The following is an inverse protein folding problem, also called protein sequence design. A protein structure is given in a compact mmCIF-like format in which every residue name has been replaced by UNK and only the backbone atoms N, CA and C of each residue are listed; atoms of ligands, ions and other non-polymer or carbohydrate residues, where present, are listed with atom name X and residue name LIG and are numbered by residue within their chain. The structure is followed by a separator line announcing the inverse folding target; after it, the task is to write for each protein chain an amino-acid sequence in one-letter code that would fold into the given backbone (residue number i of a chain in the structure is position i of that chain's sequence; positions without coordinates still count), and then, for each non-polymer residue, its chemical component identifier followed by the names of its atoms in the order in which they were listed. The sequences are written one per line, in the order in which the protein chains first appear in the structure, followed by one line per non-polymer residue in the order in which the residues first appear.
data_IF_260897541528
#
_entry.id   IF_260897541528
#
_cell.length_a   1.000
_cell.length_b   1.000
_cell.length_c   1.000
_cell.angle_alpha   90.00
_cell.angle_beta   90.00
_cell.angle_gamma   90.00
#
_symmetry.space_group_name_H-M   'P 1'
#
loop_
_entity.id
_entity.type
_entity.pdbx_description
1 polymer ?
#
# COMPACT_ATOMS: atom_id res chain seq x y z
N UNK A 1 12.75 -5.49 -17.75
CA UNK A 1 11.87 -4.66 -17.60
C UNK A 1 12.36 -3.24 -16.85
N UNK A 2 13.89 -2.79 -17.69
CA UNK A 2 13.88 -1.27 -17.46
C UNK A 2 13.48 -0.38 -18.77
N UNK A 3 13.24 -0.72 -19.76
CA UNK A 3 13.04 -0.40 -20.85
C UNK A 3 11.76 0.64 -21.43
N UNK A 4 10.63 0.84 -20.55
CA UNK A 4 9.56 1.57 -20.72
C UNK A 4 9.85 3.13 -20.37
N UNK A 5 11.06 3.12 -19.08
CA UNK A 5 10.95 4.04 -18.31
C UNK A 5 12.00 5.35 -19.01
N UNK A 6 12.77 4.91 -20.04
CA UNK A 6 13.48 6.01 -20.78
C UNK A 6 13.21 6.11 -22.35
N UNK A 7 11.81 5.04 -23.31
CA UNK A 7 10.97 5.52 -23.93
C UNK A 7 10.07 6.07 -24.05
N UNK A 8 9.69 7.38 -23.62
CA UNK A 8 9.20 7.88 -22.91
C UNK A 8 9.01 9.48 -23.07
N UNK A 9 9.37 9.85 -24.05
CA UNK A 9 9.58 11.33 -24.29
C UNK A 9 8.33 11.49 -25.83
N UNK A 10 7.48 12.21 -26.49
CA UNK A 10 6.83 12.24 -27.64
C UNK A 10 7.88 12.53 -28.64
N UNK A 11 8.98 12.14 -29.02
CA UNK A 11 9.98 12.50 -29.65
C UNK A 11 9.60 11.46 -30.64
N UNK A 12 10.56 11.83 -32.26
CA UNK A 12 9.93 10.49 -33.02
C UNK A 12 10.75 9.37 -33.07
N UNK A 13 12.10 9.58 -32.22
CA UNK A 13 12.56 8.61 -32.56
C UNK A 13 12.50 7.54 -31.33
N UNK A 14 11.43 7.67 -30.12
CA UNK A 14 10.87 6.85 -29.72
C UNK A 14 9.58 6.12 -30.31
N UNK A 15 8.49 6.70 -30.60
CA UNK A 15 7.84 6.83 -31.24
C UNK A 15 8.11 5.10 -32.89
N UNK A 16 9.74 5.64 -33.34
CA UNK A 16 10.16 4.78 -34.19
C UNK A 16 10.11 3.04 -33.69
N UNK A 17 10.99 3.46 -32.41
CA UNK A 17 11.29 2.20 -31.70
C UNK A 17 10.04 1.48 -30.91
N UNK A 18 8.86 1.94 -30.48
CA UNK A 18 7.75 1.50 -30.56
C UNK A 18 7.16 0.65 -31.15
N UNK A 19 6.76 1.11 -32.56
CA UNK A 19 6.35 1.12 -33.50
C UNK A 19 7.04 -0.45 -34.37
N UNK A 20 8.54 -0.17 -34.08
CA UNK A 20 9.23 -1.60 -34.40
C UNK A 20 9.22 -2.58 -33.35
N UNK A 21 9.28 -2.11 -32.36
CA UNK A 21 9.19 -3.06 -30.91
C UNK A 21 7.81 -3.87 -31.15
N UNK A 22 6.59 -3.13 -31.05
CA UNK A 22 5.33 -3.88 -31.20
C UNK A 22 4.55 -4.95 -32.73
N UNK A 23 5.85 -4.36 -33.90
CA UNK A 23 5.61 -4.67 -34.72
C UNK A 23 6.48 -5.97 -34.53
N UNK A 24 7.65 -6.45 -34.23
CA UNK A 24 8.46 -7.44 -34.46
C UNK A 24 8.15 -8.49 -33.02
N UNK A 25 8.09 -7.49 -31.58
CA UNK A 25 7.90 -8.46 -30.66
C UNK A 25 6.15 -9.43 -30.31
N UNK A 26 5.51 -8.20 -31.00
CA UNK A 26 3.93 -8.43 -30.47
C UNK A 26 3.96 -9.20 -29.46
N UNK A 27 3.58 -8.32 -28.18
CA UNK A 27 3.55 -8.82 -27.06
C UNK A 27 2.16 -9.06 -27.03
N UNK A 28 2.09 -9.94 -26.41
CA UNK A 28 0.59 -10.70 -25.52
C UNK A 28 0.30 -10.30 -24.72
N UNK A 29 0.59 -9.15 -23.65
CA UNK A 29 0.79 -8.94 -22.36
C UNK A 29 1.35 -7.52 -22.30
N UNK A 30 0.87 -6.58 -21.94
CA UNK A 30 1.39 -5.24 -22.25
C UNK A 30 0.96 -4.68 -20.32
N UNK A 31 2.11 -4.83 -19.13
CA UNK A 31 1.83 -4.39 -17.99
C UNK A 31 2.29 -2.63 -17.90
N UNK A 32 1.28 -1.48 -17.60
CA UNK A 32 1.92 0.20 -17.33
C UNK A 32 0.94 0.32 -15.85
N UNK A 33 1.44 1.43 -15.78
CA UNK A 33 0.57 2.17 -14.99
C UNK A 33 -0.46 3.25 -15.99
N UNK A 34 -1.21 3.43 -15.29
CA UNK A 34 -2.50 4.24 -16.07
C UNK A 34 -1.72 5.68 -16.47
N UNK A 35 -1.12 6.55 -15.30
CA UNK A 35 -0.88 7.42 -16.26
C UNK A 35 0.36 7.36 -17.62
N UNK A 36 1.67 6.42 -17.09
CA UNK A 36 1.80 6.11 -18.19
C UNK A 36 1.83 5.73 -19.50
N UNK A 37 0.54 4.82 -19.45
CA UNK A 37 -0.33 4.53 -20.62
C UNK A 37 -0.78 5.36 -21.74
N UNK A 38 -1.54 6.33 -20.52
CA UNK A 38 -2.01 7.48 -21.25
C UNK A 38 -1.08 8.78 -21.12
N UNK A 39 -0.03 9.24 -20.68
CA UNK A 39 1.01 10.22 -21.29
C UNK A 39 1.10 9.61 -22.92
N UNK A 40 1.16 8.09 -23.75
CA UNK A 40 2.06 8.21 -24.76
C UNK A 40 0.66 7.67 -25.80
N UNK A 41 0.34 8.83 -26.49
CA UNK A 41 -0.78 8.18 -27.46
C UNK A 41 -0.20 7.29 -28.51
N UNK A 42 1.13 7.44 -28.85
CA UNK A 42 1.67 5.93 -29.69
C UNK A 42 1.30 4.72 -28.90
N UNK A 43 1.64 4.22 -27.90
CA UNK A 43 1.22 3.27 -27.11
C UNK A 43 0.18 2.86 -27.57
N UNK A 44 -1.18 4.40 -26.99
CA UNK A 44 -2.38 3.92 -26.90
C UNK A 44 -2.85 2.86 -28.54
N UNK A 45 -2.64 4.34 -29.96
CA UNK A 45 -2.57 3.17 -31.30
C UNK A 45 -1.74 1.97 -31.61
N UNK A 46 -1.18 1.68 -30.65
CA UNK A 46 -0.61 0.39 -30.97
C UNK A 46 -1.20 -0.78 -30.39
N UNK A 47 -2.16 -0.49 -29.30
CA UNK A 47 -3.14 -1.62 -28.71
C UNK A 47 -4.27 -2.15 -29.38
N UNK A 48 -4.06 -1.76 -30.68
CA UNK A 48 -5.27 -2.57 -31.78
C UNK A 48 -5.15 -4.19 -31.16
N UNK A 49 -6.97 -4.02 -31.10
CA UNK A 49 -7.25 -5.39 -30.72
C UNK A 49 -7.00 -6.07 -29.10
N UNK A 50 -7.29 -5.24 -28.11
CA UNK A 50 -7.08 -5.86 -26.54
C UNK A 50 -8.05 -6.33 -26.64
N UNK A 51 -8.43 -7.55 -26.26
CA UNK A 51 -9.21 -8.20 -25.63
C UNK A 51 -9.83 -8.68 -24.50
N UNK A 52 -8.72 -8.42 -23.45
CA UNK A 52 -8.67 -8.64 -21.70
C UNK A 52 -8.03 -7.02 -21.50
N UNK A 53 -8.53 -6.32 -20.30
CA UNK A 53 -8.20 -5.31 -19.62
C UNK A 53 -8.65 -5.61 -18.62
N UNK A 54 -7.06 -5.33 -17.38
CA UNK A 54 -7.00 -6.08 -16.01
C UNK A 54 -6.67 -4.69 -15.36
N UNK A 55 -7.42 -4.29 -14.21
CA UNK A 55 -6.83 -3.23 -13.26
C UNK A 55 -6.39 -3.76 -12.18
N UNK A 56 -5.67 -3.46 -11.52
CA UNK A 56 -4.90 -3.90 -10.42
C UNK A 56 -4.95 -2.64 -9.70
N UNK A 57 -5.47 -3.00 -8.17
CA UNK A 57 -5.54 -1.80 -7.32
C UNK A 57 -6.61 -0.25 -7.53
N UNK A 58 -7.64 -1.05 -8.35
CA UNK A 58 -8.57 -0.59 -9.07
C UNK A 58 -9.89 0.13 -7.94
N UNK A 59 -9.66 0.04 -6.79
CA UNK A 59 -10.53 0.84 -5.89
C UNK A 59 -9.11 2.54 -5.53
N UNK A 60 -8.12 2.43 -6.08
CA UNK A 60 -7.21 3.82 -6.04
C UNK A 60 -6.95 4.21 -7.42
N UNK A 61 -7.63 3.88 -8.27
CA UNK A 61 -8.02 4.50 -9.84
C UNK A 61 -8.82 5.79 -10.39
N UNK A 62 -8.82 6.67 -10.93
CA UNK A 62 -9.39 7.78 -11.24
C UNK A 62 -10.87 6.51 -12.07
N UNK A 63 -11.97 6.79 -11.92
CA UNK A 63 -12.94 6.27 -13.06
C UNK A 63 -12.89 6.75 -14.23
N UNK A 64 -12.71 7.88 -14.38
CA UNK A 64 -12.53 8.79 -15.52
C UNK A 64 -11.54 7.64 -16.81
N UNK A 65 -10.56 7.15 -15.96
CA UNK A 65 -9.46 6.26 -16.67
C UNK A 65 -10.07 4.75 -16.96
N UNK A 66 -10.87 4.20 -16.61
CA UNK A 66 -11.67 3.40 -16.58
C UNK A 66 -12.63 3.28 -17.92
N UNK A 67 -13.69 4.62 -18.08
CA UNK A 67 -14.03 4.90 -19.28
C UNK A 67 -13.47 5.22 -19.73
N UNK A 68 -12.25 5.95 -20.24
CA UNK A 68 -11.82 5.75 -21.21
C UNK A 68 -11.03 4.85 -21.86
N UNK A 69 -11.03 4.00 -20.99
CA UNK A 69 -10.27 2.40 -21.81
C UNK A 69 -11.78 2.01 -22.24
N UNK A 70 -12.81 1.99 -21.68
CA UNK A 70 -14.44 1.37 -22.13
C UNK A 70 -14.53 2.29 -23.45
N UNK A 71 -13.96 3.23 -23.99
CA UNK A 71 -14.09 3.81 -25.07
C UNK A 71 -13.66 3.19 -26.07
N UNK A 72 -12.23 3.09 -25.77
CA UNK A 72 -10.91 2.96 -26.69
C UNK A 72 -11.08 1.56 -26.83
N UNK A 73 -11.49 0.53 -26.14
CA UNK A 73 -11.49 -0.89 -26.55
C UNK A 73 -12.69 -1.49 -25.76
N UNK A 74 -14.17 -1.02 -26.87
CA UNK A 74 -15.11 -1.39 -26.25
C UNK A 74 -15.57 -3.14 -26.49
N UNK A 75 -14.63 -3.01 -27.19
CA UNK A 75 -15.08 -5.11 -27.34
C UNK A 75 -13.82 -6.08 -25.76
N UNK A 76 -13.39 -5.25 -25.69
CA UNK A 76 -12.48 -5.80 -24.16
C UNK A 76 -13.67 -6.48 -23.00
N UNK A 77 -12.91 -7.79 -22.12
CA UNK A 77 -13.61 -8.01 -21.17
C UNK A 77 -12.65 -7.09 -20.09
N UNK A 78 -13.37 -6.81 -19.09
CA UNK A 78 -12.82 -6.05 -18.21
C UNK A 78 -12.74 -6.91 -16.64
N UNK A 79 -11.29 -6.51 -15.93
CA UNK A 79 -11.57 -7.48 -14.71
C UNK A 79 -11.13 -6.07 -13.62
N UNK A 80 -11.60 -6.32 -12.99
CA UNK A 80 -11.64 -5.05 -11.57
C UNK A 80 -10.85 -5.88 -10.35
N UNK A 81 -9.62 -5.69 -9.81
CA UNK A 81 -9.53 -6.14 -8.79
C UNK A 81 -9.00 -5.08 -7.77
N UNK A 82 -8.98 -5.05 -6.50
CA UNK A 82 -9.11 -3.94 -5.67
C UNK A 82 -9.87 -4.24 -4.04
N UNK A 83 -10.18 -3.57 -3.13
CA UNK A 83 -10.31 -3.47 -1.75
C UNK A 83 -11.26 -2.59 -1.34
N UNK A 84 -12.38 -2.56 -0.85
CA UNK A 84 -13.40 -1.54 -0.85
C UNK A 84 -13.24 -1.11 0.65
N UNK A 85 -12.49 -1.81 1.10
CA UNK A 85 -12.06 -1.55 2.82
C UNK A 85 -10.77 -0.14 3.23
N UNK A 86 -10.05 -0.17 1.70
CA UNK A 86 -8.85 0.30 1.79
C UNK A 86 -9.88 2.02 1.66
N UNK A 87 -9.00 3.37 2.22
CA UNK A 87 -9.31 4.52 1.85
C UNK A 87 -9.13 4.90 0.93
N UNK A 88 -10.30 5.62 -0.15
CA UNK A 88 -9.92 6.16 -1.10
C UNK A 88 -8.58 7.28 -1.17
N UNK A 89 -7.74 7.15 -2.54
CA UNK A 89 -6.82 8.38 -3.19
C UNK A 89 -7.32 9.97 -3.42
N UNK A 90 -7.13 10.59 -2.54
CA UNK A 90 -7.68 11.67 -2.78
C UNK A 90 -6.76 12.59 -3.53
N UNK A 91 -6.30 13.27 -4.44
CA UNK A 91 -5.47 14.31 -4.56
C UNK A 91 -5.62 15.42 -4.06
N UNK A 92 -4.33 15.88 -3.46
CA UNK A 92 -4.52 16.97 -2.69
C UNK A 92 -5.06 18.40 -3.52
N UNK A 93 -4.80 18.37 -4.68
CA UNK A 93 -5.67 19.80 -5.40
C UNK A 93 -6.91 19.32 -5.98
N UNK A 94 -7.53 18.31 -5.27
CA UNK A 94 -9.03 18.31 -5.26
C UNK A 94 -9.80 18.51 -4.39
N UNK A 95 -11.26 18.95 -4.52
CA UNK A 95 -11.83 19.70 -3.43
C UNK A 95 -12.39 18.35 -2.65
N UNK A 96 -12.85 18.39 -1.42
CA UNK A 96 -13.72 17.18 -0.90
C UNK A 96 -14.70 16.89 -2.06
N UNK A 97 -15.46 17.51 -2.91
CA UNK A 97 -16.59 16.87 -3.84
C UNK A 97 -16.34 16.66 -4.80
N UNK A 98 -15.18 17.25 -5.36
CA UNK A 98 -14.64 16.10 -7.02
C UNK A 98 -13.40 15.25 -6.51
N UNK A 99 -12.93 15.39 -5.46
CA UNK A 99 -12.71 13.94 -4.53
C UNK A 99 -13.28 12.52 -4.19
N UNK A 100 -14.49 12.85 -3.71
CA UNK A 100 -15.87 11.95 -4.17
C UNK A 100 -16.20 11.27 -5.01
N UNK A 101 -15.79 11.98 -5.82
CA UNK A 101 -16.43 11.47 -7.88
C UNK A 101 -15.47 10.98 -8.22
N UNK A 102 -14.14 11.77 -8.04
CA UNK A 102 -13.36 11.21 -9.11
C UNK A 102 -12.35 9.59 -9.04
N UNK A 103 -12.37 9.52 -7.82
CA UNK A 103 -11.27 7.95 -7.70
C UNK A 103 -12.50 7.18 -6.63
N UNK A 104 -12.03 5.54 -7.22
CA UNK A 104 -12.45 4.27 -6.47
C UNK A 104 -13.69 4.11 -6.31
N UNK A 105 -14.43 4.54 -6.27
CA UNK A 105 -16.33 4.72 -5.77
C UNK A 105 -16.79 3.60 -7.11
N UNK A 106 -15.90 3.13 -8.11
CA UNK A 106 -16.36 2.48 -9.33
C UNK A 106 -16.69 1.16 -8.66
N UNK A 107 -15.55 0.49 -8.05
CA UNK A 107 -15.54 -0.94 -7.06
C UNK A 107 -16.25 -1.08 -6.62
N UNK A 108 -16.69 0.18 -5.68
CA UNK A 108 -17.53 0.28 -4.48
C UNK A 108 -18.92 0.03 -5.28
N UNK A 109 -19.37 0.64 -5.81
CA UNK A 109 -20.98 0.93 -6.59
C UNK A 109 -21.17 -0.45 -7.08
N UNK A 110 -19.79 -1.23 -7.99
CA UNK A 110 -19.79 -1.94 -8.82
C UNK A 110 -20.26 -3.47 -7.92
N UNK A 111 -19.80 -3.45 -6.87
CA UNK A 111 -19.74 -4.49 -5.61
C UNK A 111 -21.15 -4.21 -5.33
N UNK A 112 -21.36 -2.95 -4.16
CA UNK A 112 -22.63 -2.59 -4.06
C UNK A 112 -23.94 -2.98 -4.77
N UNK A 113 -23.96 -2.41 -6.22
CA UNK A 113 -25.13 -2.41 -7.09
C UNK A 113 -25.18 -4.25 -8.23
N UNK A 114 -24.27 -4.96 -7.54
CA UNK A 114 -24.08 -6.15 -8.07
C UNK A 114 -23.95 -6.60 -9.70
N UNK A 115 -23.36 -5.56 -10.87
CA UNK A 115 -23.44 -4.82 -11.74
C UNK A 115 -22.64 -6.02 -12.09
N UNK A 116 -21.44 -6.49 -11.70
CA UNK A 116 -20.42 -7.40 -12.44
C UNK A 116 -20.88 -8.80 -11.33
N UNK A 117 -20.09 -9.74 -11.78
CA UNK A 117 -19.70 -10.81 -10.80
C UNK A 117 -18.83 -10.59 -10.19
N UNK A 118 -18.50 -10.84 -8.73
CA UNK A 118 -17.85 -10.35 -7.67
C UNK A 118 -17.37 -11.62 -7.37
N UNK A 119 -15.86 -12.08 -7.41
CA UNK A 119 -15.34 -13.17 -6.28
C UNK A 119 -14.60 -12.15 -5.63
N UNK A 120 -14.62 -13.11 -3.88
CA UNK A 120 -14.12 -11.77 -2.82
C UNK A 120 -13.00 -13.09 -2.49
N UNK A 121 -11.83 -12.52 -2.52
CA UNK A 121 -10.90 -13.56 -1.41
C UNK A 121 -11.44 -13.40 -0.17
N UNK A 122 -10.94 -15.09 -0.35
CA UNK A 122 -10.83 -15.25 1.76
C UNK A 122 -10.32 -15.73 2.52
N UNK A 123 -8.93 -15.69 1.82
CA UNK A 123 -7.73 -16.11 2.43
C UNK A 123 -6.35 -14.60 2.80
N UNK A 124 -5.63 -14.62 3.38
CA UNK A 124 -4.23 -13.81 3.81
C UNK A 124 -3.30 -14.89 3.86
N UNK A 125 -2.07 -14.42 3.00
CA UNK A 125 -1.30 -15.57 2.68
C UNK A 125 0.07 -15.06 4.00
N UNK A 126 -0.05 -13.20 3.49
CA UNK A 126 1.16 -12.60 3.64
C UNK A 126 1.21 -12.44 5.59
N UNK A 127 0.42 -12.75 6.24
CA UNK A 127 -0.15 -12.41 7.71
C UNK A 127 -0.39 -13.31 8.61
N UNK A 128 0.16 -12.66 9.84
CA UNK A 128 0.01 -13.74 10.88
C UNK A 128 -1.90 -13.92 11.31
N UNK A 129 -1.99 -15.12 11.54
CA UNK A 129 -3.45 -15.10 11.85
C UNK A 129 -4.52 -14.36 12.56
N UNK A 130 -4.01 -14.05 13.85
CA UNK A 130 -4.02 -13.42 14.53
C UNK A 130 -4.01 -12.08 14.34
N UNK A 131 -3.22 -11.54 13.65
CA UNK A 131 -3.57 -10.26 12.79
C UNK A 131 -4.63 -10.14 11.97
N UNK A 132 -4.68 -11.03 11.09
CA UNK A 132 -5.37 -11.43 9.68
C UNK A 132 -7.26 -10.98 10.84
N UNK A 133 -7.46 -11.98 11.74
CA UNK A 133 -8.38 -11.88 12.59
C UNK A 133 -9.03 -10.53 13.09
N UNK A 134 -8.06 -9.54 13.65
CA UNK A 134 -8.29 -8.56 14.05
C UNK A 134 -8.22 -7.30 13.02
N UNK A 135 -7.86 -6.93 11.68
CA UNK A 135 -8.17 -6.91 10.82
C UNK A 135 -9.58 -6.99 10.22
N UNK A 136 -9.82 -8.45 9.66
CA UNK A 136 -11.21 -9.08 9.57
C UNK A 136 -12.33 -8.39 10.28
N UNK A 137 -12.27 -8.59 11.72
CA UNK A 137 -13.30 -7.96 12.41
C UNK A 137 -13.43 -6.17 12.19
N UNK A 138 -12.49 -5.52 11.97
CA UNK A 138 -12.16 -4.49 12.31
C UNK A 138 -12.99 -4.05 10.65
N UNK A 139 -12.41 -4.00 9.38
CA UNK A 139 -12.75 -3.79 8.34
C UNK A 139 -13.16 -4.63 7.32
N UNK A 140 -13.91 -6.17 7.69
CA UNK A 140 -14.33 -7.21 6.82
C UNK A 140 -16.01 -7.49 7.84
N UNK A 141 -16.09 -7.00 8.57
CA UNK A 141 -17.07 -7.83 9.50
C UNK A 141 -17.96 -8.44 9.15
N UNK A 142 -18.84 -7.71 7.65
CA UNK A 142 -19.82 -8.73 6.76
C UNK A 142 -18.97 -10.05 5.91
N UNK A 143 -17.82 -10.05 5.81
CA UNK A 143 -17.37 -11.09 5.06
C UNK A 143 -16.61 -12.05 5.86
N UNK A 144 -17.07 -13.30 5.73
CA UNK A 144 -17.00 -14.87 5.74
C UNK A 144 -15.25 -14.44 5.69
N UNK A 145 -14.10 -14.21 6.64
CA UNK A 145 -12.75 -13.66 6.34
C UNK A 145 -12.35 -14.97 6.83
N UNK A 146 -12.14 -15.56 6.48
CA UNK A 146 -11.36 -17.06 7.22
C UNK A 146 -10.41 -18.01 6.64
N UNK A 147 -9.28 -17.53 7.72
CA UNK A 147 -8.21 -18.22 7.73
C UNK A 147 -7.14 -17.67 7.08
N UNK A 148 -6.13 -17.14 8.06
CA UNK A 148 -5.09 -16.97 7.49
C UNK A 148 -3.89 -18.51 7.87
N UNK A 149 -3.24 -18.99 6.90
CA UNK A 149 -2.13 -20.16 6.76
C UNK A 149 -1.19 -19.92 8.14
N UNK A 150 -1.20 -20.55 8.77
CA UNK A 150 -0.41 -20.85 10.30
C UNK A 150 1.34 -20.94 9.43
N UNK A 151 1.63 -19.65 9.14
CA UNK A 151 3.00 -19.47 9.08
C UNK A 151 3.83 -19.85 10.11
N UNK A 152 4.98 -20.79 9.88
CA UNK A 152 6.22 -20.96 10.50
C UNK A 152 6.65 -19.68 11.11
N UNK A 153 6.00 -18.79 12.04
CA UNK A 153 6.64 -17.33 12.51
C UNK A 153 7.76 -17.92 12.97
N UNK A 154 8.78 -17.27 12.51
CA UNK A 154 10.23 -17.07 12.90
C UNK A 154 10.07 -15.90 14.20
N UNK A 155 9.04 -15.35 14.04
CA UNK A 155 8.01 -13.96 14.96
C UNK A 155 7.57 -15.07 16.55
N UNK A 156 6.93 -16.43 16.17
CA UNK A 156 6.64 -16.94 17.06
C UNK A 156 7.48 -17.53 17.84
N UNK A 157 8.93 -17.81 17.91
CA UNK A 157 10.06 -18.59 18.24
C UNK A 157 10.82 -17.33 18.89
N UNK A 158 10.54 -16.21 18.94
CA UNK A 158 10.81 -14.86 19.58
C UNK A 158 9.94 -14.18 21.08
N UNK A 159 10.26 -15.55 22.43
CA UNK A 159 9.36 -15.34 23.47
C UNK A 159 10.07 -13.53 24.35
N UNK A 160 11.36 -13.46 23.85
CA UNK A 160 11.89 -12.03 24.25
C UNK A 160 11.22 -11.16 23.61
N UNK A 161 10.69 -11.08 22.45
CA UNK A 161 9.53 -9.99 22.09
C UNK A 161 7.90 -10.06 22.09
N UNK A 162 7.77 -11.69 22.02
CA UNK A 162 6.13 -11.44 22.20
C UNK A 162 5.78 -12.51 23.63
N UNK A 163 5.29 -11.69 24.38
CA UNK A 163 5.14 -12.74 25.64
C UNK A 163 3.23 -13.27 25.66
N UNK A 164 2.75 -12.56 24.51
CA UNK A 164 1.28 -13.62 24.39
C UNK A 164 0.89 -13.73 23.01
N UNK A 165 -0.06 -14.72 22.70
CA UNK A 165 -0.51 -14.81 21.54
C UNK A 165 -0.77 -14.03 20.56
N UNK A 166 -0.57 -12.76 20.68
CA UNK A 166 -0.78 -11.74 19.58
C UNK A 166 0.42 -10.76 19.33
N UNK A 167 0.69 -11.14 18.18
CA UNK A 167 2.51 -10.57 17.48
C UNK A 167 1.80 -8.57 17.17
N UNK A 168 1.36 -8.12 18.55
CA UNK A 168 0.92 -6.57 18.38
C UNK A 168 1.47 -6.54 20.00
N UNK A 169 2.93 -5.52 20.26
CA UNK A 169 3.06 -4.96 21.35
C UNK A 169 2.25 -3.53 21.39
N UNK A 170 1.80 -3.00 22.26
CA UNK A 170 1.78 -1.32 22.51
C UNK A 170 2.30 -1.17 23.54
N UNK A 171 3.62 0.33 23.57
CA UNK A 171 4.04 0.30 24.77
C UNK A 171 3.67 1.67 25.04
N UNK A 172 2.77 1.99 25.76
CA UNK A 172 3.06 3.14 26.52
C UNK A 172 3.86 3.62 27.39
N UNK A 173 4.59 4.62 26.78
CA UNK A 173 6.09 5.25 27.17
C UNK A 173 5.78 6.36 28.28
N UNK A 174 4.37 6.68 28.67
CA UNK A 174 3.63 7.65 29.34
C UNK A 174 4.49 8.77 29.51
N UNK A 175 5.25 9.27 28.26
CA UNK A 175 6.14 10.45 28.20
C UNK A 175 5.83 11.85 28.54
N UNK A 176 5.70 12.69 29.58
CA UNK A 176 4.72 13.97 29.76
C UNK A 176 5.28 15.31 28.69
N UNK A 177 4.55 15.76 28.67
CA UNK A 177 4.03 16.82 27.85
C UNK A 177 5.53 17.69 27.43
N UNK A 178 6.18 17.09 28.06
CA UNK A 178 7.86 18.09 27.51
C UNK A 178 8.67 17.56 27.09
N UNK A 179 8.62 16.10 26.75
CA UNK A 179 9.58 15.37 25.51
C UNK A 179 9.24 15.25 24.54
N UNK A 180 10.74 15.19 23.15
CA UNK A 180 10.57 15.41 22.31
C UNK A 180 10.21 14.29 21.60
N UNK A 181 10.36 13.98 20.04
CA UNK A 181 9.97 13.13 19.61
C UNK A 181 11.69 12.10 19.54
N UNK A 182 12.73 13.36 19.53
CA UNK A 182 14.09 12.29 19.92
C UNK A 182 14.06 12.03 21.57
N UNK A 183 13.47 12.19 21.90
CA UNK A 183 14.13 11.45 23.36
C UNK A 183 13.24 10.32 23.31
N UNK A 184 12.95 9.78 21.95
CA UNK A 184 12.09 8.27 22.14
C UNK A 184 13.11 7.26 21.39
N UNK A 185 14.53 8.06 20.35
CA UNK A 185 15.46 7.62 19.83
C UNK A 185 15.91 6.09 20.51
N UNK A 186 16.51 6.12 21.98
CA UNK A 186 17.22 5.43 22.34
C UNK A 186 15.97 3.74 22.66
N UNK A 187 15.20 4.00 23.08
CA UNK A 187 14.25 3.08 22.99
C UNK A 187 13.80 2.60 21.73
N UNK A 188 14.05 3.17 20.69
CA UNK A 188 13.91 2.67 19.17
C UNK A 188 15.09 1.41 18.49
N UNK A 189 16.39 2.39 19.36
CA UNK A 189 17.65 1.58 19.10
C UNK A 189 17.87 -0.03 19.60
N UNK A 190 17.43 0.59 21.10
CA UNK A 190 17.52 -0.97 21.92
C UNK A 190 16.70 -1.85 21.03
N UNK A 191 14.78 -1.31 20.56
CA UNK A 191 14.07 -2.57 20.24
C UNK A 191 15.00 -3.10 18.87
N UNK A 192 15.06 -2.04 18.09
CA UNK A 192 16.33 -2.66 16.82
C UNK A 192 17.29 -3.28 16.97
N UNK A 193 17.53 -3.35 18.10
CA UNK A 193 19.21 -4.29 18.54
C UNK A 193 18.96 -5.30 18.79
N UNK A 194 17.89 -5.43 20.22
CA UNK A 194 17.27 -6.68 20.08
C UNK A 194 16.62 -7.42 18.98
N UNK A 195 16.01 -6.82 17.70
CA UNK A 195 15.76 -7.42 16.69
C UNK A 195 16.80 -8.30 16.06
N UNK A 196 17.54 -7.55 15.56
CA UNK A 196 18.68 -8.06 14.34
C UNK A 196 20.10 -8.05 15.42
N UNK A 197 20.22 -8.18 16.40
CA UNK A 197 21.15 -8.48 17.49
C UNK A 197 20.86 -9.15 18.96
N UNK A 198 20.10 -9.99 18.92
CA UNK A 198 19.65 -10.82 19.84
C UNK A 198 20.57 -11.21 21.10
N UNK A 199 20.23 -11.02 22.24
CA UNK A 199 21.08 -11.51 23.59
C UNK A 199 20.78 -13.20 23.08
N UNK A 200 21.27 -14.08 24.18
CA UNK A 200 20.66 -15.69 24.62
C UNK A 200 20.26 -16.57 23.42
N UNK A 201 20.99 -16.34 22.29
CA UNK A 201 21.03 -17.74 21.57
C UNK A 201 20.18 -17.11 20.43
N UNK A 202 18.54 -16.25 20.81
CA UNK A 202 17.47 -16.10 19.67
C UNK A 202 18.08 -15.53 18.45
N UNK A 203 17.19 -16.20 17.11
CA UNK A 203 17.12 -16.13 15.45
C UNK A 203 17.68 -14.26 15.43
N UNK A 204 18.76 -13.85 15.02
CA UNK A 204 18.64 -12.48 14.21
C UNK A 204 17.48 -12.40 13.06
N UNK A 205 16.66 -11.20 13.29
CA UNK A 205 15.86 -10.78 12.43
C UNK A 205 16.60 -9.98 11.07
N UNK A 206 16.72 -10.34 10.15
CA UNK A 206 17.02 -8.98 9.31
C UNK A 206 16.74 -8.22 8.64
N UNK A 207 17.64 -6.97 8.51
CA UNK A 207 17.21 -5.67 8.95
C UNK A 207 15.81 -4.79 7.76
N UNK A 208 16.36 -5.64 6.42
CA UNK A 208 15.61 -5.79 5.09
C UNK A 208 13.91 -6.35 5.20
N UNK A 209 13.81 -7.01 6.55
CA UNK A 209 12.57 -7.52 7.13
C UNK A 209 11.73 -6.31 8.18
N UNK A 210 12.79 -5.52 8.38
CA UNK A 210 12.17 -4.77 9.31
C UNK A 210 11.73 -3.48 8.88
N UNK A 211 11.02 -2.60 9.40
CA UNK A 211 10.18 -1.38 8.59
C UNK A 211 10.11 -0.26 10.04
N UNK A 212 9.67 0.82 10.19
CA UNK A 212 9.54 2.08 10.67
C UNK A 212 8.68 2.29 9.48
N UNK A 213 7.60 2.85 10.49
CA UNK A 213 6.13 4.00 10.09
C UNK A 213 6.64 4.71 10.68
N UNK A 214 6.07 6.05 10.46
CA UNK A 214 6.34 7.29 10.76
C UNK A 214 4.57 8.21 10.76
N UNK A 215 4.39 9.12 11.28
CA UNK A 215 3.29 10.08 11.29
C UNK A 215 3.56 11.45 11.00
N UNK A 216 4.42 12.22 11.21
CA UNK A 216 5.06 13.33 10.69
C UNK A 216 6.34 13.46 10.02
N UNK A 217 6.19 14.53 9.35
CA UNK A 217 7.89 15.21 9.07
C UNK A 217 8.74 14.98 9.64
N UNK A 218 8.97 15.53 10.86
CA UNK A 218 9.97 16.04 11.85
C UNK A 218 10.22 14.37 12.33
N UNK A 219 9.34 13.23 12.31
CA UNK A 219 9.95 11.84 12.62
C UNK A 219 10.39 11.32 11.70
N UNK A 220 10.19 11.40 9.96
CA UNK A 220 10.88 10.89 8.85
C UNK A 220 12.09 11.64 8.57
N UNK A 221 11.94 12.99 9.63
CA UNK A 221 14.07 13.60 9.18
C UNK A 221 14.49 12.67 10.21
N UNK A 222 14.51 12.60 11.44
CA UNK A 222 14.86 11.77 12.64
C UNK A 222 15.38 10.28 12.27
N UNK A 223 14.43 9.95 11.73
CA UNK A 223 14.40 8.28 11.34
C UNK A 223 15.22 8.19 10.03
N UNK A 224 14.74 9.22 9.11
CA UNK A 224 16.19 8.97 7.83
C UNK A 224 17.60 9.11 8.17
N UNK A 225 18.14 9.97 9.29
CA UNK A 225 19.36 10.57 9.88
C UNK A 225 19.83 9.28 10.61
N UNK A 226 18.89 8.97 11.39
CA UNK A 226 19.58 7.63 12.75
C UNK A 226 19.78 6.26 12.27
N UNK A 227 18.33 5.67 10.48
CA UNK A 227 18.49 4.75 10.49
C UNK A 227 19.41 4.80 9.08
N UNK A 228 19.95 5.27 8.56
CA UNK A 228 20.75 5.46 7.25
C UNK A 228 21.75 4.53 7.16
N UNK A 229 21.93 4.49 8.04
CA UNK A 229 23.54 3.25 7.92
C UNK A 229 22.88 1.87 8.30
N UNK A 230 21.58 1.59 8.69
CA UNK A 230 20.84 0.51 9.19
C UNK A 230 20.71 -0.64 8.24
N UNK A 231 20.38 0.43 7.11
CA UNK A 231 19.47 -0.52 5.88
C UNK A 231 17.89 -0.31 6.04
N UNK A 232 17.63 -0.18 7.31
CA UNK A 232 16.17 -0.54 7.70
C UNK A 232 14.98 0.64 6.79
N UNK A 233 14.25 -0.20 6.36
CA UNK A 233 13.29 0.99 5.44
C UNK A 233 12.38 1.81 6.70
N UNK A 234 12.31 3.13 6.20
CA UNK A 234 11.36 3.67 7.03
C UNK A 234 10.92 5.25 5.70
N UNK A 235 9.18 5.01 6.53
CA UNK A 235 8.79 6.74 5.90
C UNK A 235 7.02 6.50 6.15
N UNK A 236 6.09 7.11 5.70
CA UNK A 236 4.67 7.28 5.70
C UNK A 236 4.25 5.80 5.54
N UNK A 237 2.80 5.39 5.41
CA UNK A 237 2.01 4.41 5.01
C UNK A 237 2.30 4.31 3.63
N UNK A 238 2.43 5.62 2.87
CA UNK A 238 2.53 5.51 0.96
C UNK A 238 3.89 4.58 0.86
N UNK A 239 4.54 4.94 1.90
CA UNK A 239 6.40 4.62 1.32
C UNK A 239 6.30 3.21 1.58
N UNK A 240 5.18 2.29 2.15
CA UNK A 240 5.22 0.68 2.46
C UNK A 240 4.36 -0.12 1.48
N UNK A 241 3.73 0.85 0.37
CA UNK A 241 2.63 -0.02 -0.68
C UNK A 241 3.84 -1.11 -1.52
N UNK A 242 3.10 -1.86 -1.54
CA UNK A 242 3.85 -3.26 -2.19
C UNK A 242 4.71 -3.61 -2.27
N UNK A 243 5.03 -3.53 -0.38
CA UNK A 243 6.33 -3.89 0.62
C UNK A 243 5.59 -4.54 1.63
N UNK A 244 5.78 -5.44 1.70
CA UNK A 244 5.97 -6.71 3.21
C UNK A 244 7.51 -6.60 3.78
N UNK A 245 6.94 -6.51 4.88
CA UNK A 245 7.85 -6.43 6.21
C UNK A 245 7.30 -7.67 7.14
N UNK A 246 8.44 -8.85 7.64
CA UNK A 246 7.95 -9.40 8.86
C UNK A 246 7.83 -8.41 10.35
N UNK A 247 7.95 -7.32 10.39
CA UNK A 247 7.62 -6.80 11.39
C UNK A 247 7.79 -5.06 11.20
N UNK A 248 6.74 -4.89 11.89
CA UNK A 248 6.32 -2.93 11.36
C UNK A 248 6.16 -2.40 12.62
N UNK A 249 7.39 -1.87 13.20
CA UNK A 249 7.59 -0.42 14.01
C UNK A 249 6.46 0.71 13.83
N UNK A 250 5.60 1.41 14.71
CA UNK A 250 5.14 2.00 14.12
C UNK A 250 5.32 3.54 15.75
N UNK A 251 6.49 3.94 14.87
CA UNK A 251 6.57 5.30 15.87
C UNK A 251 5.88 6.42 15.41
N UNK A 252 5.13 7.00 16.50
CA UNK A 252 4.34 8.14 16.63
C UNK A 252 3.64 7.91 17.68
N UNK A 253 3.29 9.51 18.20
CA UNK A 253 2.30 10.09 19.38
C UNK A 253 0.61 9.45 18.70
N UNK A 254 0.27 8.67 19.82
CA UNK A 254 -1.23 8.24 19.25
C UNK A 254 -2.03 9.48 19.64
N UNK A 255 -2.06 10.65 20.96
CA UNK A 255 -1.87 11.96 20.87
C UNK A 255 -2.75 12.55 19.47
N UNK A 256 -1.65 12.40 18.88
CA UNK A 256 -1.56 13.12 17.93
C UNK A 256 -2.65 12.47 16.49
N UNK A 257 -3.20 11.26 16.25
CA UNK A 257 -4.24 10.88 16.11
C UNK A 257 -5.33 10.72 16.47
N UNK A 258 -5.66 10.73 18.06
CA UNK A 258 -6.80 11.53 18.76
C UNK A 258 -7.04 12.63 18.40
N UNK A 259 -6.08 13.25 18.68
CA UNK A 259 -6.45 14.66 18.21
C UNK A 259 -7.14 15.37 16.42
N UNK A 260 -6.21 14.80 15.79
CA UNK A 260 -6.76 14.93 14.11
C UNK A 260 -8.19 14.41 14.01
N UNK A 261 -8.36 12.82 14.45
CA UNK A 261 -9.82 12.52 14.49
C UNK A 261 -11.06 13.14 15.27
N UNK A 262 -10.66 14.17 16.77
CA UNK A 262 -11.28 14.87 17.12
C UNK A 262 -11.49 16.24 15.66
N UNK A 263 -10.57 16.94 15.44
CA UNK A 263 -10.98 17.82 14.44
C UNK A 263 -11.77 17.15 12.99
N UNK A 264 -11.57 16.17 12.70
CA UNK A 264 -12.44 15.90 11.80
C UNK A 264 -13.90 15.75 11.87
N UNK A 265 -14.04 14.92 13.30
CA UNK A 265 -15.47 14.79 13.72
C UNK A 265 -16.08 16.07 13.84
N UNK A 266 -15.32 17.46 14.15
CA UNK A 266 -15.97 18.43 14.53
C UNK A 266 -16.32 19.38 13.15
N UNK A 267 -15.34 19.07 12.02
CA UNK A 267 -15.67 19.38 10.49
C UNK A 267 -16.84 18.78 9.60
N UNK A 268 -17.04 17.70 10.15
CA UNK A 268 -18.26 17.10 9.78
C UNK A 268 -19.59 16.70 10.68
N UNK A 269 -19.53 17.77 11.75
CA UNK A 269 -20.77 18.04 12.54
C UNK A 269 -21.30 19.58 12.63
N UNK A 270 -20.69 20.24 11.40
CA UNK A 270 -21.11 21.13 11.20
C UNK A 270 -21.80 21.40 9.88
#
# INVERSE_FOLDING_TARGET
MYYLNSMGSDNKVDQYWLKTFFKTVRPQIVISTFEALFSYPTVLQLLDNVAIIQFDDSDQIPQSYVVQTCVQHPLAIYGLMGDTAKKHVVSECMGIHQSRVSTGQLVEKLTEWKIFPTVKGEHIYSTNSSIAEIIGKLYYEKDDFTRSETMKDIIGMREDIWLNEYPIKIVDHQFGGEKTEEDMLPMLKSLHQMLYQPQDGHTAIPVEKIGVLCTTQSQLVILSEKLKDLGIHCGYLKSFTGIQKEIVDVWGSARILKEKKRRWRKQHQS
#
